data_IF_157731966856
#
_entry.id   IF_157731966856
#
_cell.length_a   1.000
_cell.length_b   1.000
_cell.length_c   1.000
_cell.angle_alpha   90.00
_cell.angle_beta   90.00
_cell.angle_gamma   90.00
#
_symmetry.space_group_name_H-M   'P 1'
#
loop_
_entity.id
_entity.type
_entity.pdbx_description
1 polymer ?
#
# COMPACT_ATOMS: atom_id res chain seq x y z
N UNK A 1 -12.35 -10.30 2.26
CA UNK A 1 -11.16 -10.09 1.40
C UNK A 1 -11.03 -8.39 1.53
N UNK A 2 -9.14 -8.29 1.77
CA UNK A 2 -8.69 -7.07 2.23
C UNK A 2 -8.03 -6.79 0.70
N UNK A 3 -8.56 -5.26 0.19
CA UNK A 3 -7.68 -4.61 -0.90
C UNK A 3 -6.49 -3.97 -0.69
N UNK A 4 -5.03 -4.38 -0.74
CA UNK A 4 -3.75 -3.55 -0.53
C UNK A 4 -3.90 -3.04 -1.81
N UNK A 5 -3.02 -1.63 -1.67
CA UNK A 5 -3.04 -0.76 -2.61
C UNK A 5 -1.57 0.00 -2.24
N UNK A 6 -0.88 -0.45 -3.04
CA UNK A 6 0.79 0.57 -3.08
C UNK A 6 1.07 1.33 -4.34
N UNK A 7 0.90 2.58 -4.18
CA UNK A 7 1.23 3.60 -4.69
C UNK A 7 2.68 4.00 -5.22
N UNK A 8 2.97 3.67 -6.13
CA UNK A 8 4.68 3.74 -6.17
C UNK A 8 4.62 4.85 -7.15
N UNK A 9 5.63 5.91 -7.72
CA UNK A 9 5.97 6.92 -8.41
C UNK A 9 5.62 6.26 -10.19
N UNK A 10 6.41 5.09 -10.23
CA UNK A 10 6.31 4.33 -11.70
C UNK A 10 5.05 3.27 -11.68
N UNK A 11 4.69 2.64 -10.72
CA UNK A 11 3.36 1.32 -10.97
C UNK A 11 2.75 1.88 -9.51
N UNK A 12 1.67 1.13 -9.90
CA UNK A 12 0.45 0.62 -8.73
C UNK A 12 0.26 -0.69 -8.41
N UNK A 13 0.58 -1.14 -7.08
CA UNK A 13 1.12 -2.77 -7.21
C UNK A 13 -0.71 -2.67 -6.31
N UNK A 14 -1.33 -3.80 -6.55
CA UNK A 14 -2.88 -4.13 -6.18
C UNK A 14 -2.74 -5.67 -5.24
N UNK A 15 -2.63 -5.85 -4.07
CA UNK A 15 -3.09 -7.22 -3.75
C UNK A 15 -4.66 -7.41 -2.97
N UNK A 16 -5.09 -9.04 -3.50
CA UNK A 16 -6.05 -9.12 -2.54
C UNK A 16 -6.11 -9.93 -1.29
N UNK A 17 -5.86 -10.14 -0.46
CA UNK A 17 -5.99 -10.78 0.29
C UNK A 17 -7.12 -11.40 1.19
N UNK A 18 -7.41 -12.51 1.41
CA UNK A 18 -8.23 -13.49 2.56
C UNK A 18 -7.70 -13.75 3.38
N UNK A 19 -7.64 -12.95 4.69
CA UNK A 19 -6.62 -13.68 5.75
C UNK A 19 -5.61 -12.97 5.65
N UNK A 20 -4.50 -13.90 6.18
CA UNK A 20 -3.18 -13.61 5.74
C UNK A 20 -2.64 -14.04 4.59
N UNK A 21 -3.48 -14.54 3.63
CA UNK A 21 -2.60 -15.24 2.23
C UNK A 21 -3.41 -14.43 0.98
N UNK A 22 -1.85 -13.96 0.48
CA UNK A 22 -2.46 -13.15 -1.32
C UNK A 22 -2.77 -13.81 -1.94
N UNK A 23 -4.56 -14.04 -2.43
CA UNK A 23 -4.81 -14.65 -3.23
C UNK A 23 -4.66 -14.06 -5.01
N UNK A 24 -4.32 -12.76 -5.27
CA UNK A 24 -4.30 -12.35 -6.25
C UNK A 24 -3.55 -11.17 -6.27
N UNK A 25 -2.59 -10.80 -7.28
CA UNK A 25 -1.93 -9.75 -7.37
C UNK A 25 -2.73 -8.72 -8.68
N UNK A 26 -2.51 -7.53 -9.08
CA UNK A 26 -2.65 -6.89 -10.12
C UNK A 26 -0.97 -5.38 -10.14
N UNK A 27 -1.30 -4.70 -11.30
CA UNK A 27 -0.31 -3.95 -11.85
C UNK A 27 -1.06 -2.99 -12.44
N UNK A 28 -0.67 -2.09 -12.08
CA UNK A 28 -1.28 -0.68 -13.26
C UNK A 28 0.40 0.30 -13.08
N UNK A 29 0.70 1.10 -14.56
CA UNK A 29 1.36 2.39 -14.29
C UNK A 29 0.73 3.11 -13.17
N UNK A 30 1.02 3.91 -12.73
CA UNK A 30 1.25 5.24 -12.24
C UNK A 30 0.32 6.44 -13.42
N UNK A 31 -0.43 6.58 -13.30
CA UNK A 31 -1.11 7.85 -14.14
C UNK A 31 -1.82 8.49 -13.72
N UNK A 32 -0.88 9.80 -13.42
CA UNK A 32 -1.39 11.09 -12.05
C UNK A 32 -2.92 11.29 -12.91
N UNK A 33 -3.10 11.94 -14.09
CA UNK A 33 -4.20 12.45 -14.58
C UNK A 33 -5.07 11.27 -14.94
N UNK A 34 -5.46 9.75 -14.60
CA UNK A 34 -6.25 9.36 -14.71
C UNK A 34 -7.33 9.52 -13.10
N UNK A 35 -8.21 9.52 -13.39
CA UNK A 35 -9.53 9.99 -12.55
C UNK A 35 -9.91 8.43 -11.75
N UNK A 36 -11.01 9.22 -10.72
CA UNK A 36 -11.03 8.09 -9.50
C UNK A 36 -12.45 6.88 -10.37
N UNK A 37 -13.18 7.91 -11.45
CA UNK A 37 -14.13 6.60 -12.40
C UNK A 37 -13.07 5.79 -12.97
N UNK A 38 -12.24 5.82 -13.88
CA UNK A 38 -11.57 5.27 -14.59
C UNK A 38 -10.77 4.46 -13.95
N UNK A 39 -10.35 4.59 -12.85
CA UNK A 39 -9.46 3.83 -11.80
C UNK A 39 -10.65 2.66 -11.02
N UNK A 40 -11.52 3.45 -10.91
CA UNK A 40 -12.71 2.74 -10.33
C UNK A 40 -13.19 1.13 -11.40
N UNK A 41 -13.46 1.76 -12.87
CA UNK A 41 -13.28 0.86 -14.06
C UNK A 41 -12.36 -0.45 -13.65
N UNK A 42 -10.96 0.12 -14.07
CA UNK A 42 -9.45 -0.62 -14.29
C UNK A 42 -9.63 -1.71 -13.17
N UNK A 43 -10.24 -1.37 -11.71
CA UNK A 43 -10.21 -2.12 -10.57
C UNK A 43 -11.05 -3.25 -10.75
N UNK A 44 -12.85 -2.93 -11.09
CA UNK A 44 -13.68 -3.84 -11.32
C UNK A 44 -13.00 -4.63 -12.75
N UNK A 45 -12.64 -4.68 -13.67
CA UNK A 45 -11.84 -5.32 -14.50
C UNK A 45 -11.00 -6.15 -14.27
N UNK A 46 -10.04 -5.89 -13.67
CA UNK A 46 -8.92 -6.42 -13.14
C UNK A 46 -9.37 -7.77 -12.19
N UNK A 47 -10.52 -7.81 -11.37
CA UNK A 47 -10.88 -8.63 -10.51
C UNK A 47 -11.68 -9.39 -11.52
N UNK A 48 -12.47 -9.00 -12.53
CA UNK A 48 -13.63 -9.71 -13.34
C UNK A 48 -12.59 -10.70 -14.29
N UNK A 49 -11.23 -10.12 -14.90
CA UNK A 49 -10.42 -10.86 -15.64
C UNK A 49 -9.84 -12.18 -14.77
N UNK A 50 -10.00 -12.40 -13.23
CA UNK A 50 -9.81 -13.27 -12.73
C UNK A 50 -10.92 -13.99 -12.06
N UNK A 51 -12.13 -13.65 -12.85
CA UNK A 51 -13.99 -14.39 -11.81
C UNK A 51 -14.25 -13.47 -10.72
N UNK A 52 -13.20 -12.89 -10.07
CA UNK A 52 -13.61 -12.43 -8.51
C UNK A 52 -14.97 -11.64 -8.98
N UNK A 53 -15.70 -11.63 -7.69
CA UNK A 53 -17.09 -11.16 -7.61
C UNK A 53 -16.25 -9.80 -6.68
N UNK A 54 -16.44 -8.29 -7.56
CA UNK A 54 -16.23 -7.37 -6.03
C UNK A 54 -16.41 -7.05 -4.88
N UNK A 55 -17.84 -7.67 -4.32
CA UNK A 55 -18.20 -7.40 -3.56
C UNK A 55 -17.87 -8.53 -2.39
N UNK A 56 -16.41 -9.32 -2.93
CA UNK A 56 -15.79 -10.18 -1.77
C UNK A 56 -14.91 -8.94 -0.87
N UNK A 57 -14.77 -7.79 -2.27
CA UNK A 57 -13.73 -6.79 -1.26
C UNK A 57 -14.64 -6.12 0.04
N UNK A 58 -13.83 -6.52 1.43
CA UNK A 58 -14.58 -5.88 2.52
C UNK A 58 -14.02 -4.65 3.12
N UNK A 59 -12.84 -4.67 2.73
CA UNK A 59 -11.80 -3.91 3.34
C UNK A 59 -11.03 -3.40 2.63
N UNK A 60 -10.03 -2.18 2.40
CA UNK A 60 -9.16 -1.15 1.66
C UNK A 60 -8.11 -0.93 2.44
N UNK A 61 -6.99 -0.98 2.24
CA UNK A 61 -5.52 -0.23 2.53
C UNK A 61 -4.66 0.21 1.39
N UNK A 62 -4.58 1.85 1.48
CA UNK A 62 -3.36 2.74 0.70
C UNK A 62 -2.40 3.01 1.45
N UNK A 63 -1.16 2.71 0.47
CA UNK A 63 0.11 2.86 0.79
C UNK A 63 0.37 3.73 0.03
N UNK A 64 1.11 5.37 -0.49
CA UNK A 64 1.21 5.58 -1.53
C UNK A 64 2.49 6.75 -0.91
N UNK A 65 3.21 6.99 -2.36
CA UNK A 65 4.06 8.19 -1.97
C UNK A 65 3.65 9.33 -3.31
N UNK A 66 2.96 8.90 -3.49
CA UNK A 66 2.29 9.92 -4.71
C UNK A 66 0.98 10.79 -4.13
N UNK A 67 1.08 11.67 -3.63
CA UNK A 67 -0.11 12.19 -2.57
C UNK A 67 -1.22 12.96 -3.62
N UNK A 68 -1.27 13.50 -4.87
CA UNK A 68 -2.25 13.47 -5.99
C UNK A 68 -3.20 12.54 -6.65
N UNK A 69 -2.47 11.49 -6.39
CA UNK A 69 -3.21 10.12 -6.67
C UNK A 69 -4.18 9.33 -5.18
N UNK A 70 -3.56 9.67 -4.35
CA UNK A 70 -3.94 9.42 -2.59
C UNK A 70 -5.90 9.36 -2.60
N UNK A 71 -6.16 10.46 -3.01
CA UNK A 71 -7.31 11.08 -3.03
C UNK A 71 -8.34 10.35 -4.00
N UNK A 72 -7.30 10.48 -5.39
CA UNK A 72 -8.15 9.67 -6.29
C UNK A 72 -8.46 8.14 -6.27
N UNK A 73 -7.19 7.48 -6.14
CA UNK A 73 -7.59 6.33 -5.34
C UNK A 73 -8.16 6.00 -4.60
N UNK A 74 -8.67 6.87 -3.56
CA UNK A 74 -9.56 6.61 -2.55
C UNK A 74 -11.35 6.74 -2.83
N UNK A 75 -11.34 7.50 -3.79
CA UNK A 75 -12.51 7.67 -4.80
C UNK A 75 -13.03 6.97 -5.26
N UNK A 76 -12.08 6.34 -6.02
CA UNK A 76 -11.73 5.04 -6.91
C UNK A 76 -12.39 3.59 -5.77
N UNK A 77 -11.60 3.30 -5.01
CA UNK A 77 -12.13 2.48 -4.18
C UNK A 77 -13.59 2.53 -3.52
N UNK A 78 -14.04 3.64 -3.45
CA UNK A 78 -15.32 4.24 -2.51
C UNK A 78 -16.11 3.88 -3.82
N UNK A 79 -16.01 3.97 -5.33
CA UNK A 79 -17.57 3.96 -6.34
C UNK A 79 -17.04 2.74 -6.19
N UNK A 80 -15.53 1.74 -6.77
CA UNK A 80 -15.88 0.62 -6.83
C UNK A 80 -16.07 -0.55 -5.85
N UNK A 81 -15.99 -0.31 -4.54
CA UNK A 81 -16.49 -1.37 -3.80
C UNK A 81 -17.45 -0.81 -2.71
N UNK A 82 -17.58 0.56 -2.49
CA UNK A 82 -18.63 0.95 -1.21
C UNK A 82 -17.42 0.84 -0.06
N UNK A 83 -16.33 0.78 -0.19
CA UNK A 83 -15.39 0.99 0.79
C UNK A 83 -14.44 2.30 1.26
N UNK A 84 -14.42 2.56 2.31
CA UNK A 84 -13.60 3.85 2.69
C UNK A 84 -11.81 3.03 2.80
N UNK A 85 -11.10 3.43 2.21
CA UNK A 85 -9.76 3.11 2.07
C UNK A 85 -9.21 3.54 3.15
N UNK A 86 -8.35 2.50 4.19
CA UNK A 86 -7.87 3.32 5.04
C UNK A 86 -6.05 3.91 4.69
N UNK A 87 -5.78 4.69 4.87
CA UNK A 87 -4.75 5.74 4.71
C UNK A 87 -3.51 5.32 4.97
N UNK A 88 -2.26 4.91 4.70
CA UNK A 88 -0.89 4.34 5.94
C UNK A 88 -0.49 5.33 5.81
N UNK A 89 -0.09 6.72 6.60
CA UNK A 89 0.21 8.09 7.07
C UNK A 89 0.32 8.05 8.69
N UNK A 90 0.49 9.83 9.12
CA UNK A 90 0.82 9.82 10.51
C UNK A 90 -0.94 9.48 11.24
N UNK A 91 -0.18 9.45 12.52
CA UNK A 91 -1.00 8.61 13.02
C UNK A 91 -1.98 7.14 13.45
N UNK A 92 -1.51 6.70 12.18
CA UNK A 92 -1.84 5.33 11.63
C UNK A 92 -0.74 4.40 12.69
N UNK A 93 -1.75 3.53 13.94
CA UNK A 93 -0.50 2.57 14.69
C UNK A 93 0.27 1.43 13.74
N UNK A 94 1.22 1.87 13.47
CA UNK A 94 2.47 0.63 12.79
C UNK A 94 2.62 -0.01 13.55
N UNK A 95 3.12 0.18 14.80
CA UNK A 95 4.26 -0.47 15.74
C UNK A 95 5.54 -0.18 15.67
N UNK A 96 5.90 0.58 14.94
CA UNK A 96 7.11 0.89 14.25
C UNK A 96 7.53 2.35 14.80
N UNK A 97 8.41 2.98 15.82
CA UNK A 97 8.97 4.26 16.16
C UNK A 97 9.98 4.47 15.48
N UNK A 98 9.55 5.83 14.25
CA UNK A 98 9.93 6.37 13.74
C UNK A 98 11.11 7.27 13.68
N UNK A 99 12.57 6.66 14.16
CA UNK A 99 13.98 8.05 14.96
C UNK A 99 14.14 9.26 13.88
N UNK A 100 13.86 9.51 12.30
CA UNK A 100 14.05 10.57 11.85
C UNK A 100 13.73 11.51 12.18
N UNK A 101 14.73 12.72 12.36
CA UNK A 101 14.77 13.88 12.48
C UNK A 101 12.97 14.26 12.68
N UNK A 102 12.71 14.53 11.30
CA UNK A 102 10.82 14.70 10.85
C UNK A 102 10.57 13.14 10.20
N UNK A 103 9.76 12.86 10.90
CA UNK A 103 9.59 11.20 10.65
C UNK A 103 8.48 11.42 9.20
N UNK A 104 7.82 12.63 8.77
CA UNK A 104 7.01 12.62 7.91
C UNK A 104 7.57 12.57 6.57
N UNK A 105 9.34 12.66 6.70
CA UNK A 105 9.66 12.29 5.49
C UNK A 105 10.43 11.07 4.91
N UNK A 106 10.01 9.87 5.87
CA UNK A 106 10.15 8.41 5.39
C UNK A 106 8.39 8.18 4.96
N UNK A 107 8.54 7.97 3.68
CA UNK A 107 7.51 7.12 2.70
C UNK A 107 7.08 6.43 3.51
N UNK A 108 5.75 6.35 2.90
CA UNK A 108 4.37 5.20 3.38
C UNK A 108 4.62 3.93 2.85
N UNK A 109 5.74 4.14 1.83
CA UNK A 109 6.30 2.37 1.13
C UNK A 109 7.60 1.81 2.15
N UNK A 110 8.12 2.88 2.30
CA UNK A 110 9.46 2.47 3.12
C UNK A 110 8.48 2.13 4.76
N UNK A 111 7.57 2.60 5.40
CA UNK A 111 6.80 1.95 6.53
C UNK A 111 6.16 0.94 6.20
N UNK A 112 5.78 0.78 5.34
CA UNK A 112 4.95 -0.36 5.36
C UNK A 112 6.06 -1.28 5.22
N UNK A 113 7.19 -1.09 4.10
CA UNK A 113 8.21 -2.50 4.29
C UNK A 113 8.98 -2.87 5.70
N UNK A 114 9.46 -1.27 6.15
CA UNK A 114 9.55 -1.69 7.80
C UNK A 114 8.64 -2.93 8.89
N UNK A 115 7.46 -2.44 8.49
CA UNK A 115 6.33 -3.06 9.36
C UNK A 115 6.18 -4.56 9.17
N UNK A 116 6.03 -4.83 7.81
CA UNK A 116 6.27 -6.32 7.20
C UNK A 116 7.71 -7.10 7.49
N UNK A 117 8.76 -6.66 7.33
CA UNK A 117 9.79 -6.72 7.80
C UNK A 117 10.19 -7.26 9.23
N UNK A 118 10.01 -6.46 9.98
CA UNK A 118 10.08 -6.93 11.35
C UNK A 118 9.07 -7.46 12.15
N UNK A 119 7.53 -7.62 11.21
CA UNK A 119 6.66 -8.58 11.77
C UNK A 119 7.16 -10.32 11.18
N UNK A 120 7.84 -10.04 10.12
CA UNK A 120 8.23 -11.39 10.09
C UNK A 120 9.57 -12.24 10.54
N UNK A 121 10.85 -11.20 10.97
CA UNK A 121 12.19 -11.52 11.31
C UNK A 121 11.97 -11.30 13.07
N UNK A 122 11.23 -10.65 13.45
CA UNK A 122 11.22 -10.31 14.85
C UNK A 122 12.34 -9.63 16.11
N UNK A 123 13.61 -8.73 15.23
CA UNK A 123 14.86 -8.46 15.59
C UNK A 123 14.90 -7.56 14.47
N UNK A 124 16.39 -7.14 14.87
CA UNK A 124 17.55 -6.36 13.88
C UNK A 124 17.16 -6.67 12.58
N UNK A 125 16.90 -5.56 11.28
CA UNK A 125 17.25 -6.16 10.22
C UNK A 125 17.05 -4.98 9.07
N UNK A 126 18.07 -5.28 8.18
CA UNK A 126 17.94 -4.51 6.89
C UNK A 126 17.09 -4.61 5.84
N UNK A 127 16.39 -3.90 5.19
CA UNK A 127 15.56 -3.79 4.07
C UNK A 127 16.05 -3.10 2.51
N UNK A 128 16.32 -3.94 1.57
CA UNK A 128 16.77 -3.45 1.06
C UNK A 128 15.76 -3.35 -0.55
N UNK A 129 14.96 -2.06 -0.91
CA UNK A 129 14.05 -2.21 -2.03
C UNK A 129 14.39 -1.96 -3.37
N UNK A 130 14.28 -2.48 -4.28
CA UNK A 130 14.97 -2.26 -5.61
C UNK A 130 13.72 -1.34 -6.02
N UNK A 131 13.27 -0.74 -6.24
CA UNK A 131 12.00 0.57 -6.96
C UNK A 131 12.47 1.67 -7.50
N UNK A 132 12.20 2.35 -7.96
CA UNK A 132 12.46 3.89 -8.81
C UNK A 132 14.07 4.18 -7.94
N UNK A 133 14.17 4.35 -6.82
CA UNK A 133 15.63 4.30 -6.17
C UNK A 133 15.39 3.08 -5.52
N UNK A 134 16.98 3.07 -5.07
CA UNK A 134 17.32 1.62 -4.51
C UNK A 134 17.68 1.94 -2.65
N UNK A 135 16.59 1.63 -1.79
CA UNK A 135 16.52 2.10 -0.45
C UNK A 135 17.26 1.12 0.19
N UNK A 136 17.79 1.14 1.58
CA UNK A 136 18.22 1.01 2.44
C UNK A 136 18.00 0.68 4.06
N UNK A 137 16.22 0.56 4.75
CA UNK A 137 16.09 0.84 5.82
C UNK A 137 16.30 0.00 6.77
N UNK A 138 17.06 0.58 7.96
CA UNK A 138 17.22 -0.40 9.42
C UNK A 138 16.34 0.02 9.91
N UNK A 139 16.24 -1.72 10.72
CA UNK A 139 14.95 -1.57 11.87
C UNK A 139 15.85 -2.07 12.75
N UNK A 140 15.84 -1.55 14.06
CA UNK A 140 16.22 -1.94 15.27
C UNK A 140 15.64 -3.35 15.89
N UNK A 141 16.07 -3.89 16.82
CA UNK A 141 15.66 -5.13 17.37
C UNK A 141 14.12 -4.29 18.43
N UNK A 142 14.18 -3.75 18.43
CA UNK A 142 12.97 -2.56 19.07
C UNK A 142 11.87 -1.77 18.14
N UNK A 143 11.65 -2.67 16.69
CA UNK A 143 10.87 -2.15 16.43
C UNK A 143 11.27 -0.41 16.18
N UNK A 144 12.56 -0.37 15.91
CA UNK A 144 12.69 1.37 15.67
C UNK A 144 13.14 1.23 14.09
N UNK A 145 12.79 1.99 13.77
CA UNK A 145 13.24 2.66 12.01
C UNK A 145 14.24 3.93 12.44
N UNK A 146 15.31 3.34 12.15
CA UNK A 146 16.53 3.92 12.20
C UNK A 146 16.99 5.47 11.33
#
# INVERSE_FOLDING_TARGET
MLLAVDIGNTNIAFGLYDDEDLVQTFRSETVRARTADEYGVLLRQMLALRGIDPSVVSAAIIASVVPPLTDVMMDAVRHAFAREALVVGPGLKTGISILYENPRDVGADRVVNAVAAFERIRAGVIVVDFGTATTFDCISPKAEYL
#
